data_IF_460377338500
#
_entry.id   IF_460377338500
#
_cell.length_a   1.000
_cell.length_b   1.000
_cell.length_c   1.000
_cell.angle_alpha   90.00
_cell.angle_beta   90.00
_cell.angle_gamma   90.00
#
_symmetry.space_group_name_H-M   'P 1'
#
loop_
_entity.id
_entity.type
_entity.pdbx_description
1 polymer ?
#
# COMPACT_ATOMS: atom_id res chain seq x y z
N UNK A 1 -15.46 -30.63 4.08
CA UNK A 1 -14.88 -29.99 3.13
C UNK A 1 -15.77 -28.42 2.94
N UNK A 2 -15.00 -27.50 3.70
CA UNK A 2 -15.40 -26.18 3.47
C UNK A 2 -16.17 -25.85 2.09
N UNK A 3 -17.00 -25.03 2.36
CA UNK A 3 -17.86 -24.42 1.06
C UNK A 3 -17.04 -23.77 0.12
N UNK A 4 -16.95 -23.52 -1.23
CA UNK A 4 -16.64 -22.65 -1.73
C UNK A 4 -16.35 -20.84 -1.80
N UNK A 5 -17.66 -20.55 -0.89
CA UNK A 5 -17.79 -19.67 -0.48
C UNK A 5 -17.00 -19.03 0.79
N UNK A 6 -16.14 -19.85 1.29
CA UNK A 6 -15.15 -19.45 2.04
C UNK A 6 -13.81 -19.21 1.66
N UNK A 7 -13.55 -19.58 0.13
CA UNK A 7 -12.61 -19.36 -0.57
C UNK A 7 -12.91 -17.82 -1.17
N UNK A 8 -13.42 -18.03 -2.05
CA UNK A 8 -13.92 -16.71 -2.50
C UNK A 8 -15.83 -16.48 -2.83
N UNK A 9 -15.86 -14.91 -3.51
CA UNK A 9 -17.50 -15.10 -3.63
C UNK A 9 -17.52 -14.61 -5.46
N UNK A 10 -17.96 -15.33 -6.15
CA UNK A 10 -18.54 -14.42 -7.41
C UNK A 10 -19.81 -14.25 -7.24
N UNK A 11 -19.58 -12.47 -8.35
CA UNK A 11 -20.86 -12.13 -8.13
C UNK A 11 -21.06 -11.82 -10.01
N UNK A 12 -22.40 -11.47 -10.71
CA UNK A 12 -22.04 -11.77 -11.96
C UNK A 12 -22.97 -10.63 -11.85
N UNK A 13 -22.69 -9.49 -13.08
CA UNK A 13 -23.14 -8.41 -13.00
C UNK A 13 -23.81 -8.59 -14.88
N UNK A 14 -24.77 -8.45 -15.23
CA UNK A 14 -25.31 -8.72 -16.46
C UNK A 14 -25.54 -6.99 -17.50
N UNK A 15 -25.12 -6.65 -17.93
CA UNK A 15 -25.35 -5.23 -19.25
C UNK A 15 -24.91 -5.80 -20.34
N UNK A 16 -26.63 -5.20 -21.06
CA UNK A 16 -26.30 -5.27 -22.51
C UNK A 16 -26.26 -7.10 -23.13
N UNK A 17 -26.74 -7.53 -22.56
CA UNK A 17 -26.67 -9.14 -22.54
C UNK A 17 -25.24 -9.74 -22.57
N UNK A 18 -24.25 -9.12 -21.67
CA UNK A 18 -22.60 -9.42 -21.66
C UNK A 18 -22.67 -9.32 -19.95
N UNK A 19 -21.70 -10.28 -19.43
CA UNK A 19 -22.02 -10.33 -18.14
C UNK A 19 -20.25 -9.75 -17.58
N UNK A 20 -20.25 -9.77 -16.37
CA UNK A 20 -19.15 -9.01 -15.98
C UNK A 20 -18.55 -9.69 -14.27
N UNK A 21 -17.81 -10.57 -14.19
CA UNK A 21 -17.39 -11.58 -13.53
C UNK A 21 -17.06 -11.16 -12.55
N UNK A 22 -17.53 -10.36 -11.45
CA UNK A 22 -16.56 -10.25 -9.90
C UNK A 22 -16.14 -11.53 -9.56
N UNK A 23 -14.85 -11.80 -9.14
CA UNK A 23 -14.21 -12.72 -8.11
C UNK A 23 -13.67 -11.86 -6.93
N UNK A 24 -14.55 -11.81 -5.36
CA UNK A 24 -14.15 -11.36 -4.28
C UNK A 24 -13.11 -12.24 -3.59
N UNK A 25 -11.88 -12.48 -3.73
CA UNK A 25 -11.07 -12.97 -2.99
C UNK A 25 -10.82 -12.17 -1.66
N UNK A 26 -10.89 -12.31 -0.17
CA UNK A 26 -10.32 -11.63 1.06
C UNK A 26 -9.34 -12.08 0.96
N UNK A 27 -8.83 -11.73 2.11
CA UNK A 27 -7.41 -11.90 2.95
C UNK A 27 -6.70 -13.60 2.71
N UNK A 28 -6.20 -14.26 2.23
CA UNK A 28 -5.39 -15.60 2.25
C UNK A 28 -4.96 -15.72 3.92
N UNK A 29 -5.07 -16.24 4.66
CA UNK A 29 -4.55 -16.85 5.69
C UNK A 29 -3.54 -18.36 4.71
N UNK A 30 -2.53 -18.41 5.11
CA UNK A 30 -2.34 -19.71 4.43
C UNK A 30 -2.23 -21.56 5.20
N UNK A 31 -2.50 -20.86 6.59
CA UNK A 31 -2.64 -21.96 7.61
C UNK A 31 -4.20 -22.51 7.11
N UNK A 32 -4.87 -21.41 6.98
CA UNK A 32 -6.58 -20.97 7.06
C UNK A 32 -6.39 -22.20 5.52
N UNK A 33 -6.06 -21.57 4.91
CA UNK A 33 -6.57 -22.06 3.25
C UNK A 33 -6.05 -23.19 3.16
N UNK A 34 -4.94 -24.32 4.39
CA UNK A 34 -4.57 -25.58 3.97
C UNK A 34 -5.18 -25.87 4.24
N UNK A 35 -5.73 -25.53 5.91
CA UNK A 35 -7.08 -26.14 6.11
C UNK A 35 -8.59 -26.64 5.22
N UNK A 36 -8.96 -25.59 4.67
CA UNK A 36 -10.25 -25.09 3.90
C UNK A 36 -9.92 -26.35 2.47
N UNK A 37 -8.87 -26.45 2.21
CA UNK A 37 -8.43 -27.00 1.03
C UNK A 37 -8.19 -28.77 0.83
N UNK A 38 -7.97 -29.05 2.29
CA UNK A 38 -7.46 -30.40 2.75
C UNK A 38 -5.77 -30.77 1.49
N UNK A 39 -5.15 -29.49 1.63
CA UNK A 39 -3.84 -29.10 1.27
C UNK A 39 -2.43 -29.02 1.74
N UNK A 40 -1.81 -29.95 2.05
CA UNK A 40 -0.53 -30.40 2.84
C UNK A 40 0.41 -29.38 2.15
N UNK A 41 0.33 -28.60 0.76
CA UNK A 41 1.62 -28.35 -0.27
C UNK A 41 1.42 -26.66 0.38
N UNK A 42 0.18 -26.14 0.36
CA UNK A 42 0.40 -24.61 1.21
C UNK A 42 1.42 -24.41 2.29
N UNK A 43 2.13 -23.61 1.92
CA UNK A 43 3.41 -23.28 2.88
C UNK A 43 3.17 -21.65 3.27
N UNK A 44 3.40 -20.76 1.81
CA UNK A 44 3.08 -19.67 1.62
C UNK A 44 1.68 -18.53 1.04
N UNK A 45 1.47 -17.42 1.27
CA UNK A 45 0.61 -17.05 0.39
C UNK A 45 1.12 -16.79 -0.61
N UNK A 46 1.47 -17.43 -1.28
CA UNK A 46 1.76 -17.46 -3.10
C UNK A 46 0.94 -18.83 -3.08
N UNK A 47 1.16 -19.70 -2.53
CA UNK A 47 0.51 -21.37 -2.65
C UNK A 47 -0.69 -21.00 -2.66
N UNK A 48 -1.61 -20.58 -1.30
CA UNK A 48 -2.79 -19.87 -0.70
C UNK A 48 -3.53 -19.38 -1.81
N UNK A 49 -2.97 -18.29 -2.55
CA UNK A 49 -3.45 -17.54 -3.82
C UNK A 49 -3.24 -18.35 -5.24
N UNK A 50 -2.66 -19.01 -5.27
CA UNK A 50 -2.76 -19.51 -6.52
C UNK A 50 -3.67 -20.82 -6.14
N UNK A 51 -3.55 -21.80 -5.45
CA UNK A 51 -4.85 -22.70 -4.89
C UNK A 51 -6.08 -22.27 -5.03
N UNK A 52 -6.36 -20.82 -4.60
CA UNK A 52 -7.77 -20.37 -4.80
C UNK A 52 -7.83 -19.47 -6.16
N UNK A 53 -7.32 -19.85 -6.95
CA UNK A 53 -7.02 -19.19 -8.06
C UNK A 53 -7.33 -20.15 -9.47
N UNK A 54 -6.97 -21.24 -9.22
CA UNK A 54 -6.84 -22.97 -9.72
C UNK A 54 -8.94 -22.64 -9.76
N UNK A 55 -9.00 -22.47 -8.19
CA UNK A 55 -10.41 -23.21 -8.37
C UNK A 55 -11.60 -22.08 -9.18
N UNK A 56 -11.01 -20.60 -9.02
CA UNK A 56 -11.49 -19.90 -9.81
C UNK A 56 -11.65 -19.93 -11.86
N UNK A 57 -10.15 -20.99 -11.77
CA UNK A 57 -10.19 -21.48 -13.38
C UNK A 57 -11.28 -22.07 -13.54
N UNK A 58 -11.31 -22.86 -12.70
CA UNK A 58 -12.74 -23.88 -13.32
C UNK A 58 -14.02 -23.72 -13.95
N UNK A 59 -14.39 -21.98 -13.29
CA UNK A 59 -15.66 -21.82 -13.61
C UNK A 59 -15.16 -20.34 -14.45
N UNK A 60 -13.84 -19.86 -15.02
CA UNK A 60 -13.71 -18.90 -15.29
C UNK A 60 -14.32 -18.65 -16.96
N UNK A 61 -15.08 -17.59 -17.55
CA UNK A 61 -15.17 -17.77 -19.05
C UNK A 61 -14.22 -16.63 -19.76
N UNK A 62 -13.45 -17.31 -20.46
CA UNK A 62 -12.63 -16.16 -21.36
C UNK A 62 -13.23 -15.21 -21.99
N UNK A 63 -14.37 -15.62 -22.56
CA UNK A 63 -15.06 -14.59 -23.57
C UNK A 63 -16.03 -13.45 -22.47
N UNK A 64 -16.21 -13.63 -21.44
CA UNK A 64 -16.53 -12.63 -19.84
C UNK A 64 -15.26 -11.88 -19.28
N UNK A 65 -16.07 -10.66 -19.24
CA UNK A 65 -15.10 -9.39 -18.18
C UNK A 65 -14.88 -10.59 -17.01
N UNK A 66 -13.81 -10.53 -16.63
CA UNK A 66 -13.45 -11.24 -14.96
C UNK A 66 -12.36 -10.10 -14.80
N UNK A 67 -13.26 -9.53 -13.49
CA UNK A 67 -12.38 -8.79 -12.91
C UNK A 67 -12.11 -9.59 -11.53
N UNK A 68 -10.97 -9.63 -10.86
CA UNK A 68 -10.48 -10.18 -9.40
C UNK A 68 -10.28 -9.01 -8.37
N UNK A 69 -11.10 -9.16 -7.10
CA UNK A 69 -10.59 -8.45 -6.41
C UNK A 69 -9.75 -8.79 -5.08
N UNK A 70 -8.97 -8.98 -4.62
CA UNK A 70 -8.25 -9.57 -3.82
C UNK A 70 -7.36 -8.46 -2.90
N UNK A 71 -6.47 -8.93 -1.50
CA UNK A 71 -5.89 -8.43 -0.98
C UNK A 71 -4.47 -9.15 -0.37
N UNK A 72 -3.44 -8.62 -0.48
CA UNK A 72 -2.13 -9.00 -0.22
C UNK A 72 -1.25 -8.59 -0.87
N UNK A 73 0.05 -9.17 -0.68
CA UNK A 73 1.53 -8.55 -1.41
C UNK A 73 1.23 -9.07 -2.45
N UNK A 74 1.17 -8.27 -3.11
CA UNK A 74 1.04 -8.69 -4.68
C UNK A 74 2.71 -8.05 -5.43
N UNK A 75 3.41 -8.97 -5.75
CA UNK A 75 4.85 -8.16 -6.74
C UNK A 75 5.29 -8.79 -8.29
N UNK A 76 6.34 -7.91 -8.91
CA UNK A 76 6.55 -8.54 -9.91
C UNK A 76 7.82 -9.62 -9.50
N UNK A 77 8.12 -10.79 -9.98
CA UNK A 77 9.17 -11.93 -9.59
C UNK A 77 10.13 -10.99 -10.75
N UNK A 78 11.55 -10.30 -9.94
CA UNK A 78 12.51 -10.59 -11.09
C UNK A 78 13.04 -11.93 -11.24
N UNK A 79 13.12 -12.04 -12.52
CA UNK A 79 14.00 -13.37 -13.12
C UNK A 79 15.62 -12.57 -13.07
N UNK A 80 16.37 -13.01 -11.15
CA UNK A 80 17.72 -12.69 -11.34
C UNK A 80 18.33 -14.11 -11.31
N UNK A 81 19.43 -13.94 -12.11
CA UNK A 81 20.42 -15.21 -12.43
C UNK A 81 20.60 -15.81 -11.39
N UNK A 82 20.49 -17.23 -11.59
CA UNK A 82 20.40 -18.32 -11.16
C UNK A 82 22.25 -18.44 -10.15
N UNK A 83 21.48 -17.75 -8.78
CA UNK A 83 22.37 -18.86 -7.98
C UNK A 83 21.50 -19.87 -6.85
N UNK A 84 21.62 -20.74 -7.23
CA UNK A 84 20.82 -21.84 -6.14
C UNK A 84 20.98 -21.94 -4.92
N UNK A 85 21.71 -21.18 -4.54
CA UNK A 85 21.70 -21.09 -2.57
C UNK A 85 21.15 -20.20 -2.11
N UNK A 86 20.51 -18.97 -2.09
CA UNK A 86 19.80 -17.98 -1.42
C UNK A 86 18.61 -17.86 -2.30
N UNK A 87 17.31 -18.00 -1.39
CA UNK A 87 16.37 -17.66 -2.07
C UNK A 87 15.94 -16.19 -1.55
N UNK A 88 16.28 -15.08 -2.11
CA UNK A 88 16.69 -13.83 -1.92
C UNK A 88 15.52 -13.30 -3.05
N UNK A 89 14.23 -13.04 -2.99
CA UNK A 89 13.09 -12.83 -3.62
C UNK A 89 13.36 -11.05 -3.07
N UNK A 90 14.03 -10.46 -4.11
CA UNK A 90 14.22 -9.40 -4.39
C UNK A 90 12.78 -8.93 -4.75
N UNK A 91 11.39 -8.14 -4.24
CA UNK A 91 10.22 -7.28 -4.29
C UNK A 91 10.36 -6.39 -5.28
N UNK A 92 10.11 -6.16 -6.49
CA UNK A 92 10.00 -4.80 -7.40
C UNK A 92 9.58 -3.84 -5.92
N UNK A 93 10.77 -2.50 -5.84
CA UNK A 93 10.34 -1.79 -5.04
C UNK A 93 8.61 -1.31 -5.37
N UNK A 94 7.94 -1.81 -4.12
CA UNK A 94 7.12 -1.29 -3.40
C UNK A 94 6.61 -0.31 -2.79
N UNK A 95 6.45 0.82 -3.13
CA UNK A 95 5.91 1.73 -1.97
C UNK A 95 5.10 1.49 -0.60
N UNK A 96 5.60 1.31 0.16
CA UNK A 96 5.30 0.83 1.53
C UNK A 96 4.96 2.15 2.13
N UNK A 97 4.29 2.24 3.08
CA UNK A 97 4.11 3.17 4.61
C UNK A 97 4.33 2.49 5.63
N UNK A 98 4.38 3.58 6.27
CA UNK A 98 4.94 3.12 7.79
C UNK A 98 3.77 2.70 8.89
N UNK A 99 2.67 2.52 8.03
CA UNK A 99 0.59 2.38 8.41
C UNK A 99 1.06 0.88 7.85
N UNK A 100 1.51 0.41 7.44
CA UNK A 100 1.02 -0.81 6.47
C UNK A 100 1.49 -2.22 7.25
N UNK A 101 1.26 -3.41 7.59
CA UNK A 101 1.66 -4.37 8.30
C UNK A 101 3.05 -4.57 7.30
N UNK A 102 4.38 -4.85 7.87
CA UNK A 102 5.27 -5.09 7.47
C UNK A 102 5.78 -6.57 6.80
N UNK A 103 6.17 -6.73 6.15
CA UNK A 103 6.87 -7.75 4.88
C UNK A 103 7.40 -8.58 6.15
N UNK A 104 6.66 -10.09 6.57
CA UNK A 104 7.42 -10.99 6.82
C UNK A 104 9.11 -11.68 6.71
N UNK A 105 9.69 -11.84 7.27
CA UNK A 105 10.93 -12.11 7.30
C UNK A 105 11.42 -13.44 6.19
N UNK A 106 11.72 -13.46 5.31
CA UNK A 106 11.77 -14.36 4.19
C UNK A 106 10.59 -14.28 2.97
N UNK A 107 10.51 -13.14 3.10
CA UNK A 107 8.82 -12.97 1.67
C UNK A 107 7.73 -13.93 1.48
N UNK A 108 7.52 -14.73 2.63
CA UNK A 108 6.77 -15.66 2.75
C UNK A 108 5.09 -15.27 2.51
N UNK A 109 5.01 -13.22 2.73
CA UNK A 109 4.02 -13.01 2.43
C UNK A 109 3.56 -12.32 1.13
N UNK A 110 4.52 -12.68 0.11
CA UNK A 110 4.84 -12.15 -1.26
C UNK A 110 4.04 -12.67 -2.49
N UNK A 111 2.97 -12.19 -3.49
CA UNK A 111 2.22 -12.94 -3.99
C UNK A 111 2.60 -12.64 -5.74
N UNK A 112 2.83 -13.70 -6.39
CA UNK A 112 3.25 -13.73 -7.63
C UNK A 112 2.16 -12.94 -8.58
N UNK A 113 2.43 -11.54 -8.85
CA UNK A 113 1.87 -11.16 -10.45
C UNK A 113 1.41 -12.56 -11.20
N UNK A 114 2.19 -12.97 -12.00
CA UNK A 114 1.39 -14.21 -13.05
C UNK A 114 0.54 -14.60 -12.57
N UNK A 115 0.35 -15.11 -11.53
CA UNK A 115 -0.99 -16.19 -11.11
C UNK A 115 -1.94 -15.39 -11.12
N UNK A 116 -2.67 -13.75 -11.82
CA UNK A 116 -3.52 -13.19 -11.96
C UNK A 116 -3.76 -12.73 -13.76
N UNK A 117 -2.99 -13.67 -14.29
CA UNK A 117 -2.99 -13.15 -16.22
C UNK A 117 -3.47 -13.24 -16.40
N UNK A 118 -4.89 -14.13 -15.89
CA UNK A 118 -6.17 -14.70 -17.02
C UNK A 118 -7.30 -13.54 -16.33
N UNK A 119 -6.92 -12.66 -15.77
CA UNK A 119 -8.46 -11.82 -15.35
C UNK A 119 -8.16 -10.60 -15.86
N UNK A 120 -8.66 -9.59 -16.60
CA UNK A 120 -9.08 -8.57 -17.16
C UNK A 120 -8.75 -7.14 -15.96
N UNK A 121 -9.02 -7.58 -15.38
CA UNK A 121 -8.62 -6.63 -13.99
C UNK A 121 -8.18 -6.69 -13.00
N UNK A 122 -7.39 -6.79 -11.72
CA UNK A 122 -7.18 -6.77 -10.94
C UNK A 122 -7.40 -5.89 -9.86
N UNK A 123 -8.13 -5.71 -8.96
CA UNK A 123 -7.90 -4.38 -7.82
C UNK A 123 -7.61 -5.44 -6.75
N UNK A 124 -6.76 -4.64 -6.47
CA UNK A 124 -5.85 -5.32 -5.40
C UNK A 124 -5.81 -3.85 -3.85
N UNK A 125 -5.96 -4.65 -2.81
CA UNK A 125 -5.90 -3.68 -1.27
C UNK A 125 -5.10 -4.19 -0.56
N UNK A 126 -4.54 -4.05 0.17
CA UNK A 126 -3.19 -3.74 1.03
C UNK A 126 -2.72 -2.82 1.54
N UNK A 127 -1.81 -2.17 0.02
CA UNK A 127 -0.88 -1.30 0.34
C UNK A 127 -1.56 0.10 -0.20
N UNK A 128 -1.12 1.10 0.84
CA UNK A 128 -1.91 2.69 0.68
C UNK A 128 -1.74 3.65 0.31
N UNK A 129 -0.47 3.18 -0.33
CA UNK A 129 0.26 3.90 -1.42
C UNK A 129 -0.42 3.31 -2.87
N UNK A 130 -1.31 4.08 -3.99
CA UNK A 130 -1.87 3.43 -4.92
C UNK A 130 -0.47 3.38 -6.42
N UNK A 131 -0.80 2.22 -6.70
CA UNK A 131 0.31 1.70 -7.48
C UNK A 131 0.10 0.77 -8.46
N UNK A 132 0.93 0.88 -9.86
CA UNK A 132 0.60 -0.61 -10.25
C UNK A 132 1.81 -1.60 -10.20
N UNK A 133 0.88 -2.90 -10.45
CA UNK A 133 2.21 -3.93 -10.56
C UNK A 133 2.10 -4.70 -11.90
N UNK A 134 2.96 -4.74 -12.83
CA UNK A 134 3.54 -5.12 -13.85
C UNK A 134 2.44 -4.21 -15.03
N UNK A 135 1.15 -4.48 -15.07
CA UNK A 135 0.48 -4.03 -15.63
C UNK A 135 -0.80 -2.81 -15.37
N UNK A 136 -1.00 -2.03 -16.56
CA UNK A 136 -1.72 -1.38 -15.98
C UNK A 136 -3.40 -1.19 -15.55
N UNK A 137 -3.45 -2.73 -15.87
CA UNK A 137 -5.09 -3.33 -15.40
C UNK A 137 -4.93 -4.21 -14.14
N UNK A 138 -3.80 -4.25 -13.45
CA UNK A 138 -3.55 -4.65 -12.21
C UNK A 138 -2.98 -3.35 -11.25
N UNK A 139 -3.72 -3.34 -10.17
CA UNK A 139 -3.38 -1.84 -9.39
C UNK A 139 -3.86 -1.91 -7.59
N UNK A 140 -3.05 -1.21 -6.68
CA UNK A 140 -3.64 -1.11 -5.72
C UNK A 140 -3.88 0.03 -5.91
N UNK A 141 -5.52 0.40 -5.52
CA UNK A 141 -6.40 1.82 -5.40
C UNK A 141 -6.01 2.86 -3.99
N UNK A 142 -4.93 2.17 -3.25
CA UNK A 142 -4.27 2.94 -2.27
C UNK A 142 -5.42 3.41 -1.18
N UNK A 143 -5.24 3.72 -0.16
CA UNK A 143 -6.40 4.22 0.82
C UNK A 143 -6.70 5.22 0.52
N UNK A 144 -8.08 5.55 0.77
CA UNK A 144 -9.04 7.17 0.95
C UNK A 144 -8.24 7.47 1.42
N UNK A 145 -7.68 8.10 2.67
CA UNK A 145 -6.95 9.14 3.40
C UNK A 145 -5.52 8.44 3.96
N UNK A 146 -4.83 9.41 4.26
CA UNK A 146 -3.56 9.33 4.47
C UNK A 146 -3.63 8.38 6.58
N UNK A 147 -3.00 7.55 6.62
CA UNK A 147 -3.10 6.99 7.78
C UNK A 147 -1.76 7.37 8.91
N UNK A 148 -0.23 7.69 8.45
CA UNK A 148 0.51 8.17 8.41
C UNK A 148 1.14 9.68 8.10
N UNK A 149 2.75 10.02 8.35
CA UNK A 149 3.17 10.91 8.09
C UNK A 149 4.25 10.24 7.04
N UNK A 150 4.54 9.02 6.97
CA UNK A 150 5.21 8.27 5.49
C UNK A 150 4.13 8.54 4.45
N UNK A 151 3.15 9.17 4.70
CA UNK A 151 2.31 8.99 3.25
C UNK A 151 1.83 10.16 3.25
N UNK A 152 2.63 11.69 3.71
CA UNK A 152 2.64 13.15 3.28
C UNK A 152 2.64 13.38 2.26
N UNK A 153 3.20 12.54 0.95
CA UNK A 153 3.55 12.94 -0.42
C UNK A 153 2.39 12.18 -1.25
N UNK A 154 2.08 10.99 -0.82
CA UNK A 154 0.62 10.40 -1.56
C UNK A 154 -0.49 11.26 -1.96
N UNK A 155 -0.56 10.67 -3.10
CA UNK A 155 -2.02 11.64 -3.32
C UNK A 155 -2.97 10.56 -3.12
N UNK A 156 -3.87 10.57 -2.78
CA UNK A 156 -4.71 9.90 -2.65
C UNK A 156 -6.19 9.96 -3.53
N UNK A 157 -6.58 8.42 -4.22
CA UNK A 157 -7.45 8.65 -5.25
C UNK A 157 -8.31 7.27 -5.23
N UNK A 158 -9.75 7.19 -5.78
CA UNK A 158 -10.16 6.11 -6.49
C UNK A 158 -10.06 5.90 -7.97
N UNK A 159 -10.03 4.87 -8.11
CA UNK A 159 -9.96 4.12 -9.61
C UNK A 159 -11.38 4.08 -9.76
N UNK A 160 -10.97 4.68 -11.36
CA UNK A 160 -12.83 4.54 -12.24
C UNK A 160 -12.58 3.29 -13.12
N UNK A 161 -12.96 2.35 -14.01
CA UNK A 161 -13.45 1.60 -15.02
C UNK A 161 -14.38 2.05 -15.41
N UNK A 162 -13.93 2.46 -16.89
CA UNK A 162 -15.19 2.28 -17.98
C UNK A 162 -14.60 1.37 -18.84
N UNK A 163 -15.61 0.30 -18.27
CA UNK A 163 -15.58 -0.98 -19.31
C UNK A 163 -16.60 -0.72 -20.67
N UNK A 164 -15.61 -1.20 -21.96
CA UNK A 164 -16.15 -1.33 -22.92
C UNK A 164 -15.95 -2.45 -23.86
N UNK A 165 -16.59 -3.85 -23.43
CA UNK A 165 -16.32 -5.14 -23.92
C UNK A 165 -14.87 -5.53 -22.96
N UNK A 166 -13.77 -6.14 -23.58
CA UNK A 166 -12.55 -6.33 -22.56
C UNK A 166 -11.84 -4.68 -22.89
N UNK A 167 -12.10 -3.97 -23.20
CA UNK A 167 -11.46 -2.66 -23.57
C UNK A 167 -11.35 -1.91 -21.93
N UNK A 168 -10.58 -1.90 -21.18
CA UNK A 168 -10.24 -1.00 -20.13
C UNK A 168 -10.09 0.15 -19.63
N UNK A 169 -11.01 1.42 -19.50
CA UNK A 169 -10.47 2.61 -19.93
C UNK A 169 -10.18 3.01 -18.37
N UNK A 170 -8.71 3.24 -17.27
CA UNK A 170 -8.34 3.29 -16.11
C UNK A 170 -8.82 4.82 -16.29
N UNK A 171 -9.42 5.65 -15.04
CA UNK A 171 -8.99 6.82 -14.43
C UNK A 171 -9.02 7.19 -13.00
N UNK A 172 -7.67 8.27 -12.74
CA UNK A 172 -7.82 8.27 -11.04
C UNK A 172 -8.51 9.76 -10.84
N UNK A 173 -9.14 9.55 -9.71
CA UNK A 173 -9.67 10.50 -9.45
C UNK A 173 -9.48 11.12 -8.24
N UNK A 174 -8.70 12.31 -8.10
CA UNK A 174 -7.67 12.70 -6.85
C UNK A 174 -9.09 12.65 -5.50
N UNK A 175 -8.39 12.21 -4.19
CA UNK A 175 -9.60 12.84 -3.25
C UNK A 175 -8.72 14.05 -2.42
N UNK A 176 -9.50 14.81 -1.88
CA UNK A 176 -9.05 16.58 -1.43
C UNK A 176 -9.85 15.81 0.10
N UNK A 177 -8.85 15.57 1.25
CA UNK A 177 -9.59 15.51 2.63
C UNK A 177 -9.98 16.79 2.63
N UNK A 178 -10.81 16.96 3.78
CA UNK A 178 -11.62 17.80 4.53
C UNK A 178 -10.10 18.30 5.40
N UNK A 179 -9.11 17.61 6.12
CA UNK A 179 -7.94 17.57 6.56
C UNK A 179 -7.06 16.66 6.08
N UNK A 180 -5.98 17.50 6.03
CA UNK A 180 -5.04 16.57 5.29
C UNK A 180 -3.50 15.98 6.20
N UNK A 181 -2.52 15.15 5.99
CA UNK A 181 -1.53 15.40 7.15
C UNK A 181 -0.59 16.49 6.09
N UNK A 182 0.19 16.82 7.23
CA UNK A 182 1.07 17.55 6.56
C UNK A 182 2.62 17.57 7.26
N UNK A 183 3.91 17.94 7.20
CA UNK A 183 4.99 17.97 7.84
C UNK A 183 5.13 19.13 7.23
N UNK A 184 5.18 20.10 8.91
CA UNK A 184 6.40 21.53 8.78
C UNK A 184 7.32 21.54 9.26
N UNK A 185 8.44 22.41 9.28
CA UNK A 185 10.06 22.16 9.34
C UNK A 185 10.47 23.42 9.80
N UNK A 186 10.89 23.59 11.28
CA UNK A 186 11.49 25.04 10.92
C UNK A 186 11.95 25.18 12.73
N UNK A 187 12.63 26.54 12.96
CA UNK A 187 12.24 26.66 14.20
C UNK A 187 11.04 26.86 14.87
N UNK A 188 11.02 26.70 16.33
CA UNK A 188 9.46 26.61 16.79
C UNK A 188 8.92 28.30 16.55
N UNK A 189 9.53 29.36 16.50
CA UNK A 189 8.95 31.21 16.63
C UNK A 189 8.68 31.44 15.61
N UNK A 190 9.94 30.63 14.14
CA UNK A 190 9.12 30.79 12.93
C UNK A 190 7.95 29.99 12.40
N UNK A 191 7.84 29.17 13.31
CA UNK A 191 6.56 27.92 12.65
C UNK A 191 5.64 28.74 13.44
N UNK A 192 5.45 28.73 14.39
CA UNK A 192 4.45 29.93 15.22
C UNK A 192 4.27 31.31 14.48
N UNK A 193 4.87 31.90 13.68
CA UNK A 193 4.40 33.06 13.03
C UNK A 193 3.66 32.83 11.89
N UNK A 194 4.48 31.83 10.85
CA UNK A 194 3.89 30.99 9.56
C UNK A 194 2.34 30.67 9.94
N UNK A 195 1.87 30.05 11.30
CA UNK A 195 1.17 29.29 11.54
C UNK A 195 0.13 30.47 11.72
N UNK A 196 0.45 31.95 12.09
CA UNK A 196 -0.63 33.05 12.30
C UNK A 196 -0.79 33.26 11.38
N UNK A 197 -0.13 33.39 10.08
CA UNK A 197 -0.79 34.09 9.04
C UNK A 197 -1.54 33.25 7.75
N UNK A 198 -1.49 32.24 8.29
CA UNK A 198 -1.84 30.77 7.37
C UNK A 198 -3.48 30.73 7.67
N UNK A 199 -4.47 30.83 6.45
CA UNK A 199 -5.41 30.24 6.44
C UNK A 199 -6.00 28.88 5.98
N UNK A 200 -5.56 28.62 4.83
CA UNK A 200 -5.86 27.57 4.21
C UNK A 200 -4.67 26.21 4.95
N UNK A 201 -5.47 25.42 5.43
CA UNK A 201 -4.17 23.90 6.07
C UNK A 201 -4.36 24.36 7.48
N UNK A 202 -4.85 25.27 8.32
CA UNK A 202 -4.47 25.32 9.62
C UNK A 202 -5.25 24.34 10.52
N UNK A 203 -6.11 23.50 9.59
CA UNK A 203 -6.81 22.66 10.33
C UNK A 203 -6.22 21.31 10.34
N UNK A 204 -5.23 21.01 9.23
CA UNK A 204 -4.45 20.03 9.41
C UNK A 204 -3.98 19.36 10.06
N UNK A 205 -3.70 17.65 10.02
CA UNK A 205 -2.91 16.94 10.87
C UNK A 205 -1.51 17.02 11.08
N UNK A 206 -0.63 17.65 12.03
CA UNK A 206 0.08 18.25 11.20
C UNK A 206 1.50 17.47 12.33
N UNK A 207 2.55 17.37 11.63
CA UNK A 207 3.87 17.27 12.21
C UNK A 207 4.72 17.80 11.76
N UNK A 208 5.41 18.26 13.55
CA UNK A 208 6.64 19.62 13.39
C UNK A 208 7.94 18.84 13.81
N UNK A 209 8.52 19.09 12.54
CA UNK A 209 9.97 18.96 12.61
C UNK A 209 10.73 19.91 13.11
N UNK A 210 11.30 20.28 14.58
CA UNK A 210 11.81 21.01 15.15
C UNK A 210 13.54 20.99 14.91
N UNK A 211 13.68 22.08 14.41
CA UNK A 211 15.42 22.57 13.98
C UNK A 211 16.16 23.31 15.67
N UNK A 212 15.34 23.77 16.15
CA UNK A 212 16.10 24.64 17.38
C UNK A 212 16.68 23.77 18.35
N UNK A 213 18.17 24.58 18.20
CA UNK A 213 19.40 24.02 19.35
C UNK A 213 18.86 24.52 20.95
N UNK A 214 18.64 23.35 21.96
CA UNK A 214 18.52 22.98 23.19
C UNK A 214 17.38 23.45 23.71
N UNK A 215 17.41 23.43 25.07
CA UNK A 215 15.77 22.46 25.73
C UNK A 215 14.29 23.53 25.33
N UNK A 216 13.20 23.23 24.82
CA UNK A 216 12.15 24.50 24.65
C UNK A 216 11.03 24.15 25.47
N UNK A 217 10.74 24.93 26.03
CA UNK A 217 9.28 24.76 26.95
C UNK A 217 8.07 24.73 26.53
N UNK A 218 7.21 23.90 27.07
CA UNK A 218 5.95 23.68 26.29
C UNK A 218 5.59 23.87 24.53
N UNK A 219 6.71 22.74 24.36
CA UNK A 219 6.52 23.09 22.23
C UNK A 219 5.27 22.84 21.62
N UNK A 220 4.74 21.51 22.33
CA UNK A 220 3.30 20.95 21.68
C UNK A 220 2.06 22.48 22.00
N UNK A 221 2.17 22.77 23.48
CA UNK A 221 0.82 23.87 23.49
C UNK A 221 1.01 25.14 22.97
N UNK A 222 2.27 25.82 22.43
CA UNK A 222 2.76 26.88 21.87
C UNK A 222 2.49 26.46 20.21
N UNK A 223 2.85 25.46 19.24
CA UNK A 223 2.33 24.62 18.31
C UNK A 223 0.90 24.75 18.28
N UNK A 224 -0.07 24.21 19.09
CA UNK A 224 -1.58 23.82 19.09
C UNK A 224 -2.14 25.36 19.00
N UNK A 225 -1.67 26.38 19.53
CA UNK A 225 -2.27 27.39 19.83
C UNK A 225 -2.52 28.19 18.23
N UNK A 226 -1.51 27.64 17.18
CA UNK A 226 -1.18 28.41 15.78
C UNK A 226 -1.91 27.01 14.92
N UNK A 227 -1.24 25.74 15.29
CA UNK A 227 -1.37 24.73 14.41
C UNK A 227 -2.56 23.51 15.70
N UNK A 228 -4.12 23.73 15.25
CA UNK A 228 -4.57 22.86 16.75
C UNK A 228 -4.50 21.55 16.52
N UNK A 229 -4.27 21.21 15.38
CA UNK A 229 -4.21 19.38 15.45
C UNK A 229 -2.99 18.99 14.75
N UNK A 230 -1.74 19.47 15.80
CA UNK A 230 -0.96 19.30 15.53
C UNK A 230 -0.80 17.83 16.88
N UNK A 231 -0.10 16.72 15.94
CA UNK A 231 -0.37 15.46 16.70
C UNK A 231 1.49 15.11 16.87
N UNK A 232 2.14 15.47 16.39
CA UNK A 232 3.68 15.14 16.82
C UNK A 232 4.96 15.89 16.70
N UNK A 233 5.45 15.55 17.26
CA UNK A 233 6.90 17.13 17.43
C UNK A 233 7.98 15.96 17.27
N UNK A 234 9.19 16.26 16.13
CA UNK A 234 10.47 15.50 16.26
C UNK A 234 11.29 16.38 16.18
N UNK A 235 12.67 16.19 16.43
CA UNK A 235 13.84 17.20 16.19
C UNK A 235 14.49 16.48 15.42
N UNK A 236 15.06 17.67 14.33
CA UNK A 236 16.33 17.48 13.62
C UNK A 236 17.37 16.93 14.43
N UNK A 237 17.87 15.64 14.30
CA UNK A 237 19.19 15.26 15.27
C UNK A 237 20.59 15.93 14.00
N UNK A 238 21.45 17.25 14.68
CA UNK A 238 22.11 17.89 13.45
C UNK A 238 23.65 16.08 13.78
N UNK A 239 23.66 15.72 12.61
CA UNK A 239 25.06 14.58 12.88
C UNK A 239 26.02 15.46 13.33
N UNK A 240 26.49 15.37 14.26
CA UNK A 240 27.74 15.94 14.82
C UNK A 240 28.93 15.16 14.31
N UNK A 241 29.54 15.84 12.95
CA UNK A 241 30.72 14.98 12.00
C UNK A 241 31.94 15.32 12.81
N UNK A 242 32.03 14.43 14.04
CA UNK A 242 33.27 14.35 14.52
C UNK A 242 34.35 14.02 13.61
N UNK A 243 34.96 15.27 12.88
CA UNK A 243 36.30 15.37 12.37
C UNK A 243 37.31 14.68 13.62
N UNK A 244 37.67 13.52 13.40
CA UNK A 244 38.88 12.94 14.16
C UNK A 244 39.59 11.79 12.70
N UNK A 245 39.87 12.91 12.10
CA UNK A 245 41.59 12.28 11.09
C UNK A 245 42.26 13.02 12.05
N UNK A 246 42.83 12.16 13.16
CA UNK A 246 44.06 11.72 13.44
C UNK A 246 45.16 10.95 12.94
N UNK A 247 45.28 11.19 12.07
CA UNK A 247 46.72 10.67 11.19
C UNK A 247 47.64 10.86 12.43
N UNK A 248 48.08 9.22 13.26
CA UNK A 248 49.19 8.94 13.79
C UNK A 248 50.20 8.39 12.95
N UNK A 249 51.09 9.33 12.69
CA UNK A 249 52.26 8.42 11.94
C UNK A 249 52.86 8.26 13.57
N UNK A 250 53.74 7.16 13.74
CA UNK A 250 54.70 6.37 14.93
C UNK A 250 54.86 4.95 14.13
#
# INVERSE_FOLDING_TARGET
AGSDEELYRKVVLCENNKNINFYLVPYKDPALTKKLLDNKEIRSHNDAMIAVIDKIKEDLNENEVNILIGHGYVTMKREEAIDVSDHKYEAAELETSESERPLSIGGTDLIDENIFKDFDYVALGHLHGRQKIGRETMRYSGSLLKYSFSEVKQKKSIVVLDLKDKDINIELRELNPLRDLRIIKGNIEDLICEGRDVEEGKEDYIQAILTDDGELMNPMEKLKAVYPNTMLITRERKRNVSEDGAVAKG
#
